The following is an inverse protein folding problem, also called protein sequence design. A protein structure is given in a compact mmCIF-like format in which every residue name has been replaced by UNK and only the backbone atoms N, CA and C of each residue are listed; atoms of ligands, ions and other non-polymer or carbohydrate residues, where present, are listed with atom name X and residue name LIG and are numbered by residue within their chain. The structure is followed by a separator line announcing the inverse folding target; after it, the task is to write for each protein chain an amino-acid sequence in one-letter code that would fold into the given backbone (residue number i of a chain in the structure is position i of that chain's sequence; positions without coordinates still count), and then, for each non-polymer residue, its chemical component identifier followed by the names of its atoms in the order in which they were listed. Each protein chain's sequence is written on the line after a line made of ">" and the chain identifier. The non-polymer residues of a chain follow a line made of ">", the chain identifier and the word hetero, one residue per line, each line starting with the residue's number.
data_IF_539642513386
#
_entry.id   IF_539642513386
#
_cell.length_a   1.000
_cell.length_b   1.000
_cell.length_c   1.000
_cell.angle_alpha   90.00
_cell.angle_beta   90.00
_cell.angle_gamma   90.00
#
_symmetry.space_group_name_H-M   'P 1'
#
loop_
_entity.id
_entity.type
_entity.pdbx_description
1 polymer ?
#
# COMPACT_ATOMS: atom_id res chain seq x y z
N UNK A 1 -11.46 16.09 -0.09
CA UNK A 1 -11.52 14.79 0.02
C UNK A 1 -12.49 14.60 1.10
N UNK A 2 -13.83 14.08 0.34
CA UNK A 2 -14.73 14.36 1.64
C UNK A 2 -15.19 12.65 2.00
N UNK A 3 -15.45 12.49 3.51
CA UNK A 3 -15.54 10.89 3.37
C UNK A 3 -16.60 10.82 4.32
N UNK A 4 -17.15 9.60 4.68
CA UNK A 4 -18.02 9.30 5.27
C UNK A 4 -17.79 8.20 6.44
N UNK A 5 -18.27 7.93 7.43
CA UNK A 5 -18.38 7.37 8.91
C UNK A 5 -19.32 6.54 8.99
N UNK A 6 -19.11 5.41 9.42
CA UNK A 6 -20.25 4.14 9.61
C UNK A 6 -21.19 5.00 11.15
N UNK A 7 -22.23 5.62 10.92
CA UNK A 7 -23.10 6.32 11.56
C UNK A 7 -23.95 7.06 11.27
N UNK A 8 -22.72 7.93 10.54
CA UNK A 8 -22.90 9.62 10.04
C UNK A 8 -23.31 9.75 8.64
N UNK A 9 -24.39 10.22 8.09
CA UNK A 9 -25.16 10.57 6.91
C UNK A 9 -24.41 12.03 6.33
N UNK A 10 -23.68 12.89 7.25
CA UNK A 10 -23.06 13.72 6.65
C UNK A 10 -21.65 13.86 6.23
N UNK A 11 -21.24 14.55 5.35
CA UNK A 11 -19.99 14.54 5.01
C UNK A 11 -19.10 15.13 5.75
N UNK A 12 -17.89 14.50 6.09
CA UNK A 12 -16.73 14.55 7.48
C UNK A 12 -15.56 14.71 6.79
N UNK A 13 -14.41 16.07 6.45
CA UNK A 13 -13.43 16.01 6.40
C UNK A 13 -12.41 15.13 7.48
N UNK A 14 -11.31 14.37 6.57
CA UNK A 14 -10.84 14.10 7.76
C UNK A 14 -10.24 14.82 9.29
N UNK A 15 -9.95 15.94 8.90
CA UNK A 15 -9.60 17.14 10.38
C UNK A 15 -10.90 16.76 11.15
N UNK A 16 -12.18 16.91 10.70
CA UNK A 16 -12.90 16.68 12.05
C UNK A 16 -13.64 15.27 12.38
N UNK A 17 -13.01 14.60 11.38
CA UNK A 17 -13.00 12.75 11.99
C UNK A 17 -11.72 12.67 12.83
N UNK A 18 -10.50 12.88 12.69
CA UNK A 18 -9.61 13.53 13.45
C UNK A 18 -9.42 14.05 14.78
N UNK A 19 -10.69 15.11 14.65
CA UNK A 19 -10.48 16.24 15.99
C UNK A 19 -12.09 15.40 16.99
N UNK A 20 -12.56 14.66 16.68
CA UNK A 20 -13.98 13.96 17.07
C UNK A 20 -13.70 12.87 17.58
N UNK A 21 -12.30 12.31 17.20
CA UNK A 21 -11.66 10.81 17.49
C UNK A 21 -11.60 10.02 19.07
N UNK A 22 -11.32 9.89 20.01
CA UNK A 22 -11.36 9.32 21.22
C UNK A 22 -9.72 8.55 20.48
N UNK A 23 -8.81 8.72 21.63
CA UNK A 23 -7.51 7.32 21.36
C UNK A 23 -7.98 6.44 21.95
N UNK A 24 -7.40 5.20 21.30
CA UNK A 24 -7.72 3.42 21.68
C UNK A 24 -7.04 3.88 22.87
N UNK A 25 -7.38 2.86 23.66
CA UNK A 25 -6.92 2.60 24.84
C UNK A 25 -5.98 0.85 24.62
N UNK A 26 -5.92 0.48 23.42
CA UNK A 26 -5.11 -0.60 23.08
C UNK A 26 -3.73 -0.01 22.63
N UNK A 27 -3.76 0.59 21.53
CA UNK A 27 -2.58 0.99 20.43
C UNK A 27 -2.40 2.50 20.04
N UNK A 28 -2.45 3.10 21.06
CA UNK A 28 -2.65 5.05 20.91
C UNK A 28 -2.97 5.45 19.17
N UNK A 29 -3.44 4.47 18.49
CA UNK A 29 -4.44 5.01 17.61
C UNK A 29 -5.85 5.90 18.04
N UNK A 30 -6.23 6.33 16.85
CA UNK A 30 -7.66 6.68 16.84
C UNK A 30 -8.47 6.15 16.78
N UNK A 31 -9.56 6.21 17.40
CA UNK A 31 -10.96 5.38 17.45
C UNK A 31 -11.98 5.54 16.59
N UNK A 32 -11.82 5.74 15.32
CA UNK A 32 -12.33 6.49 13.94
C UNK A 32 -13.20 5.19 13.95
N UNK A 33 -15.08 5.60 13.65
CA UNK A 33 -15.62 4.02 13.42
C UNK A 33 -15.48 3.89 12.12
N UNK A 34 -15.41 2.91 11.21
CA UNK A 34 -15.08 2.28 9.89
C UNK A 34 -15.75 3.72 9.17
N UNK A 35 -14.61 3.62 7.87
CA UNK A 35 -15.65 4.60 6.21
C UNK A 35 -16.28 3.38 5.88
N UNK A 36 -16.94 4.43 5.49
CA UNK A 36 -17.95 3.59 4.02
C UNK A 36 -16.87 2.98 3.35
N UNK A 37 -17.43 2.06 2.33
CA UNK A 37 -16.52 1.22 1.72
C UNK A 37 -16.87 2.50 0.36
N UNK A 38 -15.82 2.12 -0.53
CA UNK A 38 -15.88 3.07 -1.85
C UNK A 38 -16.06 4.91 -1.51
N UNK A 39 -15.44 5.04 -0.65
CA UNK A 39 -15.62 6.35 -0.46
C UNK A 39 -14.41 7.34 -0.14
N UNK A 40 -13.66 7.22 -0.74
CA UNK A 40 -11.72 7.88 -1.09
C UNK A 40 -11.53 7.48 -2.69
N UNK A 41 -11.34 8.44 -3.44
CA UNK A 41 -11.24 9.16 -4.56
C UNK A 41 -9.87 8.81 -4.77
N UNK A 42 -8.74 8.77 -3.72
CA UNK A 42 -7.16 8.22 -4.02
C UNK A 42 -6.97 7.92 -2.14
N UNK A 43 -5.97 6.97 -2.69
CA UNK A 43 -5.77 6.11 -1.27
C UNK A 43 -3.75 6.33 -1.60
N UNK A 44 -2.75 6.78 -0.64
CA UNK A 44 -1.52 6.72 -0.36
C UNK A 44 -1.32 5.22 0.61
N UNK A 45 -1.04 4.14 0.22
CA UNK A 45 -1.01 3.08 1.17
C UNK A 45 0.24 3.26 1.72
N UNK A 46 1.57 3.33 2.02
CA UNK A 46 2.65 3.24 2.86
C UNK A 46 2.90 2.47 4.17
N UNK A 47 2.34 1.01 3.94
CA UNK A 47 2.69 0.02 5.27
C UNK A 47 3.81 0.26 5.89
N UNK A 48 4.05 0.04 7.45
CA UNK A 48 5.15 -0.47 7.74
C UNK A 48 5.55 -1.85 6.80
N UNK A 49 7.00 -1.55 6.77
CA UNK A 49 8.01 -2.59 6.16
C UNK A 49 9.20 -3.13 7.29
N UNK A 50 9.69 -4.30 6.47
CA UNK A 50 11.21 -4.30 7.28
C UNK A 50 12.56 -3.70 6.99
N UNK A 51 11.56 -2.23 6.33
CA UNK A 51 13.24 -1.02 6.07
C UNK A 51 14.43 -1.85 5.49
N UNK A 52 14.56 -2.77 4.76
CA UNK A 52 15.80 -3.45 4.70
C UNK A 52 16.35 -2.24 3.52
N UNK A 53 15.80 -1.46 3.17
CA UNK A 53 16.37 -0.16 2.06
C UNK A 53 17.01 0.86 2.77
N UNK A 54 17.19 1.46 3.86
CA UNK A 54 17.13 2.54 4.98
C UNK A 54 18.44 2.61 4.21
N UNK A 55 19.48 4.31 3.93
CA UNK A 55 20.56 4.70 3.77
C UNK A 55 20.49 5.90 4.49
N UNK A 56 22.02 6.37 5.80
CA UNK A 56 22.51 4.95 6.44
C UNK A 56 21.50 4.37 7.35
N UNK A 57 22.15 3.22 7.30
CA UNK A 57 21.97 2.43 7.92
C UNK A 57 22.88 1.41 8.92
N UNK A 58 23.68 1.66 10.18
CA UNK A 58 24.56 2.02 10.52
C UNK A 58 24.67 0.19 11.50
N UNK A 59 23.25 -0.40 11.55
CA UNK A 59 22.92 -1.44 12.06
C UNK A 59 21.69 -2.35 11.38
N UNK A 60 22.23 -3.28 10.89
CA UNK A 60 20.58 -4.13 10.98
C UNK A 60 20.81 -5.13 12.30
N UNK A 61 19.34 -4.86 12.72
CA UNK A 61 18.99 -6.36 13.70
C UNK A 61 18.67 -7.53 12.78
N UNK A 62 19.63 -8.48 13.33
CA UNK A 62 19.06 -9.93 12.40
C UNK A 62 17.68 -10.29 12.13
N UNK A 63 16.58 -9.53 11.10
CA UNK A 63 15.73 -9.99 10.59
C UNK A 63 15.45 -11.58 10.45
N UNK A 64 14.98 -12.31 11.51
CA UNK A 64 15.01 -13.34 10.81
C UNK A 64 14.02 -13.90 9.53
N UNK A 65 13.91 -15.24 8.57
CA UNK A 65 12.81 -15.34 7.53
C UNK A 65 11.11 -15.37 8.23
N UNK A 66 10.82 -15.92 9.13
CA UNK A 66 9.65 -15.50 9.90
C UNK A 66 9.46 -13.97 10.07
N UNK A 67 10.32 -13.31 10.21
CA UNK A 67 9.94 -11.65 10.51
C UNK A 67 9.56 -10.73 9.51
N UNK A 68 10.17 -10.68 8.04
CA UNK A 68 10.54 -10.90 7.11
C UNK A 68 8.70 -11.23 6.29
N UNK A 69 8.56 -11.89 6.54
CA UNK A 69 7.13 -13.02 6.14
C UNK A 69 6.06 -12.62 6.92
N UNK A 70 6.17 -12.05 8.43
CA UNK A 70 4.74 -11.77 9.01
C UNK A 70 5.02 -10.22 8.79
N UNK A 71 6.34 -8.88 8.04
CA UNK A 71 5.85 -7.57 7.26
C UNK A 71 4.95 -7.81 6.37
N UNK A 72 5.05 -8.76 5.42
CA UNK A 72 4.59 -8.99 4.07
C UNK A 72 2.75 -9.47 4.56
N UNK A 73 2.50 -10.36 5.36
CA UNK A 73 1.39 -10.87 5.87
C UNK A 73 0.71 -9.41 6.24
N UNK A 74 1.64 -8.95 7.16
CA UNK A 74 0.51 -7.27 7.93
C UNK A 74 0.32 -6.46 6.75
N UNK A 75 1.07 -6.50 5.62
CA UNK A 75 0.71 -5.84 4.73
C UNK A 75 -0.47 -5.89 3.73
N UNK A 76 -0.49 -7.25 3.79
CA UNK A 76 -1.82 -7.93 3.16
C UNK A 76 -3.09 -7.16 3.75
N UNK A 77 -3.22 -7.23 4.98
CA UNK A 77 -4.11 -6.51 5.69
C UNK A 77 -4.80 -5.59 5.56
N UNK A 78 -3.36 -4.37 5.27
CA UNK A 78 -3.82 -2.81 4.91
C UNK A 78 -4.21 -2.74 3.42
N UNK A 79 -3.80 -3.67 2.43
CA UNK A 79 -4.26 -4.02 1.23
C UNK A 79 -5.70 -4.20 0.77
N UNK A 80 -6.58 -4.63 1.50
CA UNK A 80 -7.28 -5.49 1.47
C UNK A 80 -8.40 -4.13 1.92
N UNK A 81 -8.11 -3.15 3.07
CA UNK A 81 -9.09 -2.30 3.70
C UNK A 81 -8.69 -1.16 2.84
N UNK A 82 -7.93 -0.79 1.92
CA UNK A 82 -7.66 0.23 0.87
C UNK A 82 -8.38 -0.07 -0.43
N UNK A 83 -8.39 -1.33 -0.71
CA UNK A 83 -9.27 -2.02 -2.16
C UNK A 83 -10.78 -1.70 -1.69
N UNK A 84 -11.14 -2.23 -0.49
CA UNK A 84 -12.55 -1.89 -0.13
C UNK A 84 -12.69 -0.39 -0.06
N UNK A 85 -12.11 0.56 0.78
CA UNK A 85 -12.45 2.12 0.94
C UNK A 85 -12.10 2.90 -0.60
N UNK A 86 -11.86 2.58 -1.46
CA UNK A 86 -11.18 3.00 -2.70
C UNK A 86 -12.74 3.04 -3.89
N UNK A 87 -12.80 4.03 -4.06
CA UNK A 87 -13.98 4.30 -5.62
C UNK A 87 -13.62 3.54 -6.58
N UNK A 88 -14.58 3.05 -7.41
CA UNK A 88 -14.51 2.73 -8.82
C UNK A 88 -14.21 4.34 -9.11
N UNK A 89 -13.32 4.33 -10.22
CA UNK A 89 -12.51 5.55 -10.88
C UNK A 89 -11.09 5.82 -10.28
N UNK A 90 -11.38 5.40 -9.00
CA UNK A 90 -10.15 5.49 -7.79
C UNK A 90 -8.80 5.30 -8.06
N UNK A 91 -7.99 5.79 -7.48
CA UNK A 91 -6.17 5.77 -7.30
C UNK A 91 -5.76 5.11 -6.57
N UNK A 92 -5.02 3.93 -6.05
CA UNK A 92 -4.63 3.62 -4.92
C UNK A 92 -2.64 3.58 -5.29
N UNK A 93 -1.90 4.30 -4.77
CA UNK A 93 -0.23 3.95 -4.12
C UNK A 93 -0.20 3.23 -3.89
N UNK A 94 0.92 2.16 -4.05
CA UNK A 94 1.71 0.78 -2.67
C UNK A 94 2.99 1.75 -2.80
N UNK A 95 3.23 1.76 -1.59
CA UNK A 95 4.94 2.17 -1.32
C UNK A 95 5.38 1.53 -0.49
N UNK A 96 6.76 1.29 -0.49
CA UNK A 96 7.78 0.82 0.35
C UNK A 96 8.95 1.11 0.63
N UNK A 97 9.92 0.98 1.41
CA UNK A 97 11.26 1.52 1.84
C UNK A 97 12.12 0.47 2.12
N UNK A 98 11.63 -1.05 1.44
CA UNK A 98 12.35 -2.49 1.43
C UNK A 98 12.66 -2.73 -0.27
N UNK A 99 14.07 -3.38 0.28
CA UNK A 99 14.05 -3.89 -1.12
C UNK A 99 13.75 -5.35 -1.51
N UNK A 100 12.98 -6.00 -0.17
CA UNK A 100 12.51 -7.31 -0.07
C UNK A 100 11.41 -7.64 -1.26
N UNK A 101 11.70 -8.31 -2.29
CA UNK A 101 10.82 -9.12 -3.19
C UNK A 101 9.62 -8.98 -2.93
N UNK A 102 9.47 -9.62 -1.72
CA UNK A 102 7.80 -10.23 -1.27
C UNK A 102 7.36 -9.52 -0.34
N UNK A 103 7.57 -8.02 -0.02
CA UNK A 103 7.21 -6.84 0.36
C UNK A 103 6.50 -5.73 -1.46
N UNK A 104 7.48 -6.38 -2.52
CA UNK A 104 6.96 -5.55 -3.18
C UNK A 104 6.57 -5.76 -4.31
N UNK A 105 7.07 -6.73 -5.48
CA UNK A 105 7.08 -7.68 -6.59
C UNK A 105 5.74 -8.85 -6.44
N UNK A 106 5.46 -9.06 -5.47
CA UNK A 106 5.14 -10.06 -4.47
C UNK A 106 3.78 -9.54 -4.33
N UNK A 107 3.79 -8.17 -4.15
CA UNK A 107 2.67 -7.07 -3.00
C UNK A 107 1.57 -7.20 -4.40
N UNK A 108 2.74 -6.49 -5.58
CA UNK A 108 1.01 -6.54 -6.70
C UNK A 108 0.81 -7.36 -7.18
N UNK A 109 1.88 -8.48 -7.52
CA UNK A 109 1.21 -9.39 -7.54
C UNK A 109 0.43 -10.22 -7.06
N UNK A 110 -0.06 -10.09 -6.07
CA UNK A 110 -0.85 -10.07 -4.73
C UNK A 110 -2.26 -9.63 -5.00
N UNK A 111 -2.06 -7.88 -4.90
CA UNK A 111 -2.92 -6.97 -5.76
C UNK A 111 -3.94 -7.52 -6.91
N UNK A 112 -3.08 -8.05 -7.68
CA UNK A 112 -3.77 -8.14 -8.94
C UNK A 112 -4.87 -9.60 -9.05
N UNK A 113 -3.95 -10.49 -8.39
CA UNK A 113 -4.97 -11.94 -8.21
C UNK A 113 -5.64 -11.85 -7.50
N UNK A 114 -5.91 -11.05 -6.00
CA UNK A 114 -6.93 -10.96 -4.81
C UNK A 114 -8.32 -10.09 -5.54
N UNK A 115 -7.96 -9.06 -6.20
CA UNK A 115 -8.52 -7.78 -6.03
C UNK A 115 -8.57 -7.95 -8.02
N UNK A 116 -9.75 -8.62 -8.45
CA UNK A 116 -10.18 -8.25 -10.46
C UNK A 116 -10.48 -6.95 -10.62
N UNK A 117 -10.37 -6.15 -9.78
CA UNK A 117 -11.05 -4.89 -10.00
C UNK A 117 -10.06 -4.01 -10.19
N UNK A 118 -8.67 -4.12 -9.81
CA UNK A 118 -7.69 -3.41 -9.51
C UNK A 118 -6.55 -3.76 -11.12
N UNK A 119 -6.34 -2.78 -11.18
CA UNK A 119 -5.21 -2.71 -12.52
C UNK A 119 -4.40 -1.90 -11.89
N UNK A 120 -2.74 -2.64 -12.24
CA UNK A 120 -1.83 -2.06 -12.30
C UNK A 120 -1.99 -1.03 -13.66
N UNK A 121 -1.29 0.14 -13.18
CA UNK A 121 -0.73 1.28 -14.25
C UNK A 121 0.23 2.01 -13.94
N UNK A 122 1.08 2.19 -15.15
CA UNK A 122 2.09 2.80 -15.16
C UNK A 122 2.63 4.04 -14.68
N UNK A 123 4.04 4.13 -14.32
CA UNK A 123 3.94 5.54 -13.40
C UNK A 123 5.24 6.08 -14.39
N UNK A 124 4.33 7.12 -14.86
CA UNK A 124 5.76 8.42 -15.60
C UNK A 124 6.63 9.22 -14.74
N UNK A 125 7.91 8.16 -14.78
CA UNK A 125 8.95 8.80 -14.08
C UNK A 125 10.18 8.52 -14.93
N UNK A 126 10.69 9.85 -14.73
CA UNK A 126 12.38 9.61 -15.14
C UNK A 126 13.22 8.98 -14.44
N UNK A 127 13.13 8.68 -13.00
CA UNK A 127 13.74 7.95 -12.04
C UNK A 127 13.05 7.18 -11.55
N UNK A 128 13.90 6.21 -11.21
CA UNK A 128 13.68 4.43 -10.36
C UNK A 128 14.08 3.69 -11.71
N UNK A 129 14.35 2.63 -11.33
CA UNK A 129 14.88 1.21 -11.85
C UNK A 129 13.32 0.76 -12.30
N UNK A 130 12.99 0.00 -13.27
CA UNK A 130 11.69 -1.15 -13.25
C UNK A 130 11.85 -1.92 -11.85
N UNK A 131 10.95 -2.99 -11.76
CA UNK A 131 10.91 -3.03 -10.33
C UNK A 131 11.36 -4.86 -11.42
N UNK A 132 12.00 -5.84 -10.40
CA UNK A 132 12.32 -7.28 -10.94
C UNK A 132 11.15 -8.02 -11.86
N UNK A 133 11.41 -8.26 -12.60
CA UNK A 133 11.04 -9.36 -13.43
C UNK A 133 11.26 -10.81 -12.81
N UNK A 134 10.06 -11.31 -13.11
CA UNK A 134 10.17 -12.87 -12.64
C UNK A 134 9.94 -13.11 -11.07
N UNK A 135 9.89 -12.21 -10.37
CA UNK A 135 9.27 -12.35 -9.16
C UNK A 135 7.93 -11.95 -8.60
N UNK A 136 7.33 -12.37 -9.32
CA UNK A 136 5.76 -12.40 -9.06
C UNK A 136 5.09 -11.41 -10.71
N UNK A 137 6.04 -10.44 -11.27
CA UNK A 137 5.74 -9.27 -12.41
C UNK A 137 6.20 -9.68 -13.99
N UNK A 138 5.73 -9.77 -14.72
CA UNK A 138 6.46 -10.30 -16.32
C UNK A 138 7.07 -8.87 -16.43
N UNK A 139 7.76 -8.85 -17.57
CA UNK A 139 8.36 -7.61 -18.23
C UNK A 139 7.64 -6.33 -18.31
N UNK A 140 6.39 -6.70 -18.59
CA UNK A 140 5.66 -5.51 -18.96
C UNK A 140 5.31 -4.29 -17.91
N UNK A 141 4.71 -5.55 -16.66
CA UNK A 141 3.96 -5.34 -15.37
C UNK A 141 5.47 -4.74 -14.39
N UNK A 142 6.39 -5.01 -14.90
CA UNK A 142 8.04 -4.72 -14.06
C UNK A 142 8.14 -3.20 -14.41
N UNK A 143 7.82 -2.75 -15.92
CA UNK A 143 7.78 -1.46 -16.57
C UNK A 143 6.81 -0.37 -15.71
N UNK A 144 6.32 -0.97 -14.74
CA UNK A 144 4.88 -0.26 -14.53
C UNK A 144 5.31 0.30 -13.17
N UNK A 145 6.22 -0.04 -12.39
CA UNK A 145 6.97 -0.06 -10.86
C UNK A 145 7.57 0.84 -11.36
N UNK A 146 8.08 1.42 -10.12
CA UNK A 146 9.63 1.62 -9.56
C UNK A 146 9.84 1.42 -8.47
N UNK A 147 11.19 1.15 -8.87
CA UNK A 147 12.00 0.38 -7.62
C UNK A 147 13.86 1.45 -7.76
N UNK A 148 13.83 1.88 -6.43
CA UNK A 148 14.99 2.37 -6.19
C UNK A 148 16.08 1.54 -5.27
N UNK A 149 17.23 1.12 -5.99
CA UNK A 149 17.78 -0.30 -5.71
C UNK A 149 19.16 0.76 -4.77
N UNK A 150 19.54 0.61 -3.85
CA UNK A 150 20.87 1.02 -3.30
C UNK A 150 22.11 0.88 -3.83
N UNK A 151 22.22 -0.57 -4.43
CA UNK A 151 23.42 -0.87 -5.50
C UNK A 151 23.25 -0.01 -7.23
N UNK A 152 22.28 0.41 -7.33
CA UNK A 152 22.66 1.40 -8.04
C UNK A 152 23.18 3.00 -7.86
N UNK A 153 24.82 2.50 -7.93
CA UNK A 153 25.59 4.10 -7.83
C UNK A 153 25.09 5.58 -8.69
N UNK A 154 24.89 5.26 -9.45
CA UNK A 154 24.49 6.59 -10.58
C UNK A 154 23.64 7.44 -9.72
N UNK A 155 22.19 6.47 -9.24
CA UNK A 155 21.25 7.19 -8.31
C UNK A 155 21.47 7.46 -6.99
N UNK A 156 22.42 6.45 -6.29
CA UNK A 156 22.96 6.95 -4.85
C UNK A 156 21.78 7.24 -3.91
N UNK A 157 20.66 6.25 -3.86
CA UNK A 157 19.03 6.98 -3.34
C UNK A 157 18.77 5.42 -2.01
N UNK A 158 18.37 5.70 -0.99
CA UNK A 158 17.59 4.44 -0.31
C UNK A 158 16.49 3.36 -0.91
N UNK A 159 16.51 2.16 -0.99
CA UNK A 159 15.89 1.31 -1.33
C UNK A 159 14.65 1.61 -1.28
N UNK A 160 13.71 2.12 -2.17
CA UNK A 160 12.38 2.17 -2.57
C UNK A 160 11.70 1.53 -3.08
N UNK A 161 10.08 1.63 -3.14
CA UNK A 161 9.79 0.65 -4.15
C UNK A 161 8.06 1.65 -4.37
N UNK A 162 7.50 1.64 -5.54
CA UNK A 162 6.22 2.13 -6.00
C UNK A 162 5.95 1.52 -6.72
N UNK A 163 4.59 0.95 -6.67
CA UNK A 163 3.33 0.96 -7.57
C UNK A 163 1.96 1.56 -7.36
N UNK A 164 1.15 1.94 -9.01
CA UNK A 164 -0.08 2.27 -8.96
C UNK A 164 -1.10 1.61 -9.70
N UNK A 165 -1.75 1.73 -8.88
CA UNK A 165 -3.37 1.38 -9.29
C UNK A 165 -4.40 2.12 -9.26
N UNK A 166 -5.31 1.68 -10.27
CA UNK A 166 -6.51 1.87 -10.67
C UNK A 166 -7.72 0.91 -10.48
N UNK A 167 -8.99 1.02 -9.87
CA UNK A 167 -10.25 0.27 -9.18
C UNK A 167 -10.83 0.81 -10.39
N UNK A 168 -11.18 -0.11 -11.35
CA UNK A 168 -11.98 -0.08 -12.77
C UNK A 168 -13.31 -0.52 -11.66
N UNK A 169 -13.62 -1.22 -11.36
CA UNK A 169 -15.19 -1.45 -11.14
C UNK A 169 -15.12 -1.38 -9.80
N UNK A 170 -16.99 -1.53 -8.88
CA UNK A 170 -17.18 -2.16 -7.49
C UNK A 170 -16.40 -2.90 -6.97
N UNK A 171 -15.70 -3.30 -5.99
CA UNK A 171 -15.53 -4.55 -5.20
C UNK A 171 -16.41 -5.27 -5.02
N UNK A 172 -16.55 -6.69 -5.40
CA UNK A 172 -17.91 -7.73 -5.41
C UNK A 172 -17.38 -8.11 -3.85
N UNK A 173 -17.79 -8.02 -2.88
CA UNK A 173 -17.60 -8.77 -1.64
C UNK A 173 -17.99 -9.17 -0.75
N UNK A 174 -19.01 -10.19 -0.65
CA UNK A 174 -19.96 -10.20 0.25
C UNK A 174 -19.11 -9.67 2.19
N UNK A 175 -20.05 -8.87 2.70
CA UNK A 175 -19.32 -8.41 3.69
C UNK A 175 -19.75 -9.93 5.03
N UNK A 176 -18.95 -10.54 5.13
CA UNK A 176 -18.91 -11.32 5.90
C UNK A 176 -18.38 -10.67 7.41
N UNK A 177 -18.87 -9.82 8.06
CA UNK A 177 -18.81 -9.39 9.45
C UNK A 177 -17.46 -10.20 10.10
N UNK A 178 -16.56 -9.11 10.34
CA UNK A 178 -15.70 -9.01 11.74
C UNK A 178 -16.35 -8.65 12.78
#
# INVERSE_FOLDING_TARGET
>A
TNCVVQDDTSWRSPKEIISSATPSRKDGLLDVKAFYPESFDRIILDPPCSALGLRPRLHIDAQSLPDLLRHADYQRAFIRKAVALLKPGGTMTYSTCTINASENEKMVRLILDENKCMTLVPIKSSCGLPGLSGFGLNQEEASFVRRFDPSDEAADTMGFFVAKFIKQRSHSNTFERV
#
